data_IF_884423784942
#
_entry.id   IF_884423784942
#
_cell.length_a   1.000
_cell.length_b   1.000
_cell.length_c   1.000
_cell.angle_alpha   90.00
_cell.angle_beta   90.00
_cell.angle_gamma   90.00
#
_symmetry.space_group_name_H-M   'P 1'
#
loop_
_entity.id
_entity.type
_entity.pdbx_description
1 polymer ?
#
# COMPACT_ATOMS: atom_id res chain seq x y z
N UNK A 1 -18.46 -11.36 -2.61
CA UNK A 1 -17.24 -10.94 -2.24
C UNK A 1 -17.47 -10.01 -3.83
N UNK A 2 -17.49 -8.60 -3.05
CA UNK A 2 -17.35 -7.15 -3.92
C UNK A 2 -15.53 -6.30 -3.35
N UNK A 3 -15.23 -6.35 -4.93
CA UNK A 3 -14.34 -4.83 -4.73
C UNK A 3 -14.59 -3.73 -5.58
N UNK A 4 -14.74 -2.56 -5.02
CA UNK A 4 -14.58 -1.46 -5.56
C UNK A 4 -13.15 -0.12 -5.08
N UNK A 5 -12.49 -0.20 -6.29
CA UNK A 5 -11.49 0.74 -5.95
C UNK A 5 -11.79 1.97 -7.03
N UNK A 6 -11.84 3.21 -6.80
CA UNK A 6 -11.97 4.55 -7.47
C UNK A 6 -10.21 5.38 -7.50
N UNK A 7 -9.83 5.66 -7.97
CA UNK A 7 -8.51 6.37 -7.80
C UNK A 7 -8.33 7.86 -8.75
N UNK A 8 -7.99 8.98 -8.47
CA UNK A 8 -7.67 9.78 -8.79
C UNK A 8 -6.29 10.56 -8.67
N UNK A 9 -5.87 10.83 -9.72
CA UNK A 9 -4.52 11.75 -9.74
C UNK A 9 -4.34 12.60 -10.44
N UNK A 10 -3.36 13.49 -8.99
CA UNK A 10 -3.06 15.17 -9.97
C UNK A 10 -1.29 15.15 -10.02
N UNK A 11 -0.77 15.09 -10.72
CA UNK A 11 -0.08 15.84 -10.89
C UNK A 11 0.52 17.02 -12.00
N UNK A 12 1.39 17.80 -11.29
CA UNK A 12 2.35 19.13 -11.14
C UNK A 12 3.79 19.05 -11.25
N UNK A 13 4.11 19.26 -12.39
CA UNK A 13 5.87 19.39 -12.81
C UNK A 13 5.92 20.75 -13.48
N UNK A 14 7.24 20.91 -13.11
CA UNK A 14 7.74 22.13 -13.87
C UNK A 14 9.45 22.03 -13.74
N UNK A 15 9.57 21.84 -14.98
CA UNK A 15 10.85 22.08 -15.27
C UNK A 15 12.04 23.65 -15.38
N UNK A 16 12.90 23.43 -15.37
CA UNK A 16 13.87 24.77 -15.19
C UNK A 16 14.69 24.18 -15.64
N UNK A 17 15.32 24.98 -16.77
CA UNK A 17 16.85 24.87 -17.56
C UNK A 17 17.74 25.86 -16.87
N UNK A 18 19.39 26.50 -16.77
CA UNK A 18 20.33 26.88 -16.13
C UNK A 18 21.29 26.23 -16.87
N UNK A 19 22.44 26.31 -17.72
CA UNK A 19 22.91 26.06 -18.57
C UNK A 19 23.62 24.75 -18.26
N UNK A 20 24.20 24.12 -17.41
CA UNK A 20 24.47 22.56 -16.93
C UNK A 20 23.38 21.68 -16.07
N UNK A 21 22.39 22.90 -15.78
CA UNK A 21 21.67 22.22 -14.45
C UNK A 21 19.93 22.22 -15.12
N UNK A 22 19.29 21.15 -14.93
CA UNK A 22 18.15 20.97 -14.91
C UNK A 22 17.19 20.57 -13.49
N UNK A 23 16.67 21.92 -13.20
CA UNK A 23 15.82 21.52 -11.79
C UNK A 23 14.73 21.40 -12.20
N UNK A 24 14.34 20.52 -11.52
CA UNK A 24 12.64 19.62 -11.88
C UNK A 24 12.24 19.94 -10.03
N UNK A 25 10.98 20.75 -10.38
CA UNK A 25 9.73 20.69 -8.90
C UNK A 25 8.72 20.12 -9.45
N UNK A 26 8.25 19.30 -8.27
CA UNK A 26 6.64 18.34 -8.48
C UNK A 26 6.00 18.44 -7.63
N UNK A 27 4.74 18.02 -7.56
CA UNK A 27 3.32 17.45 -6.89
C UNK A 27 2.89 16.73 -7.11
N UNK A 28 2.43 15.72 -6.53
CA UNK A 28 1.62 14.68 -7.09
C UNK A 28 0.62 14.11 -5.75
N UNK A 29 -0.78 14.08 -5.96
CA UNK A 29 -1.76 13.25 -5.54
C UNK A 29 -2.35 12.22 -6.01
N UNK A 30 -2.16 11.50 -4.84
CA UNK A 30 -2.89 10.46 -5.35
C UNK A 30 -4.12 10.05 -4.34
N UNK A 31 -5.47 9.78 -4.51
CA UNK A 31 -5.82 9.68 -3.57
C UNK A 31 -7.30 8.15 -4.24
N UNK A 32 -7.22 7.69 -3.17
CA UNK A 32 -7.97 6.36 -3.65
C UNK A 32 -9.31 5.46 -2.88
N UNK A 33 -9.95 5.59 -3.05
CA UNK A 33 -11.89 5.16 -2.50
C UNK A 33 -11.83 4.10 -2.31
N UNK A 34 -11.82 2.79 -1.71
CA UNK A 34 -11.65 1.19 -1.50
C UNK A 34 -12.56 1.27 -0.66
N UNK A 35 -13.31 0.52 -1.54
CA UNK A 35 -15.13 -0.39 -0.99
C UNK A 35 -14.30 -2.07 -0.99
N UNK A 36 -14.27 -2.96 -0.11
CA UNK A 36 -13.61 -4.10 -0.34
C UNK A 36 -14.72 -4.91 0.79
N UNK A 37 -15.42 -6.13 0.12
CA UNK A 37 -16.47 -6.51 1.25
C UNK A 37 -16.02 -8.10 1.20
N UNK A 38 -14.87 -8.57 1.46
CA UNK A 38 -14.72 -9.71 1.69
C UNK A 38 -15.01 -10.59 3.36
N UNK A 39 -16.31 -11.31 3.15
CA UNK A 39 -16.79 -11.49 4.36
C UNK A 39 -16.35 -13.71 3.81
N UNK A 40 -15.34 -13.85 4.36
CA UNK A 40 -14.82 -15.38 5.02
C UNK A 40 -15.75 -16.21 5.86
N UNK A 41 -16.46 -17.26 5.18
CA UNK A 41 -17.94 -18.06 5.65
C UNK A 41 -18.84 -17.16 6.01
N UNK A 42 -19.21 -16.35 5.62
CA UNK A 42 -20.63 -15.62 5.92
C UNK A 42 -21.47 -16.96 5.39
N UNK A 43 -21.59 -17.77 4.50
CA UNK A 43 -22.58 -18.41 4.48
C UNK A 43 -22.19 -20.27 4.78
N UNK A 44 -21.12 -20.04 5.96
CA UNK A 44 -20.76 -20.96 6.94
C UNK A 44 -19.74 -22.20 6.55
N UNK A 45 -19.08 -22.28 7.36
CA UNK A 45 -18.20 -23.41 6.93
C UNK A 45 -18.75 -24.66 7.66
N UNK A 46 -18.81 -26.00 7.28
CA UNK A 46 -19.01 -26.97 7.62
C UNK A 46 -17.94 -28.16 7.40
N UNK A 47 -16.83 -28.42 8.58
CA UNK A 47 -15.93 -29.12 8.45
C UNK A 47 -16.25 -30.67 8.93
N UNK A 48 -15.72 -32.09 8.50
CA UNK A 48 -15.70 -33.16 8.55
C UNK A 48 -14.04 -34.11 8.80
N UNK A 49 -14.27 -34.74 9.48
CA UNK A 49 -13.03 -35.33 10.23
C UNK A 49 -12.23 -36.52 8.78
N UNK A 50 -13.71 -37.20 7.94
CA UNK A 50 -13.22 -38.44 7.08
C UNK A 50 -14.45 -38.02 6.02
N UNK A 51 -14.42 -38.86 5.31
CA UNK A 51 -15.55 -39.05 4.05
C UNK A 51 -16.46 -40.12 4.31
N UNK A 52 -16.72 -40.70 5.56
CA UNK A 52 -17.35 -41.57 6.41
C UNK A 52 -18.07 -40.54 6.82
N UNK A 53 -17.40 -39.53 7.50
CA UNK A 53 -18.18 -38.39 8.69
C UNK A 53 -18.95 -37.64 7.93
N UNK A 54 -18.29 -37.35 6.56
CA UNK A 54 -19.49 -36.93 5.92
C UNK A 54 -20.64 -37.31 5.02
N UNK A 55 -20.55 -38.46 5.10
CA UNK A 55 -21.47 -39.43 4.14
C UNK A 55 -22.53 -39.75 5.59
N UNK A 56 -22.40 -39.69 6.66
CA UNK A 56 -23.19 -40.15 8.44
C UNK A 56 -23.96 -39.01 8.79
N UNK A 57 -23.12 -37.27 8.21
CA UNK A 57 -23.65 -36.24 8.79
C UNK A 57 -22.93 -35.61 9.58
N UNK A 58 -21.97 -36.77 10.28
CA UNK A 58 -20.81 -36.47 11.44
C UNK A 58 -20.17 -35.11 11.46
N UNK A 59 -20.54 -34.04 11.67
CA UNK A 59 -19.56 -33.36 11.72
C UNK A 59 -18.71 -32.75 12.84
N UNK A 60 -17.63 -31.70 12.45
CA UNK A 60 -16.44 -32.28 13.13
C UNK A 60 -15.87 -30.37 14.08
N UNK A 61 -16.77 -29.61 12.99
CA UNK A 61 -16.77 -28.15 13.22
C UNK A 61 -17.68 -27.23 12.18
N UNK A 62 -18.40 -26.02 12.83
CA UNK A 62 -19.18 -25.36 12.30
C UNK A 62 -18.53 -24.08 12.06
N UNK A 63 -18.04 -23.18 11.22
CA UNK A 63 -17.93 -22.05 11.61
C UNK A 63 -18.89 -20.96 10.42
N UNK A 64 -19.46 -19.57 11.28
CA UNK A 64 -19.69 -18.58 10.65
C UNK A 64 -19.15 -17.14 10.86
N UNK A 65 -19.49 -16.50 10.02
CA UNK A 65 -18.96 -14.82 10.26
C UNK A 65 -20.74 -14.15 10.05
N UNK A 66 -20.85 -13.78 11.64
CA UNK A 66 -22.16 -13.41 11.51
C UNK A 66 -21.68 -11.42 12.16
N UNK A 67 -23.21 -11.02 11.21
CA UNK A 67 -22.71 -9.76 11.92
C UNK A 67 -23.39 -9.54 13.37
N UNK A 68 -23.29 -8.35 13.64
CA UNK A 68 -23.78 -7.80 14.93
C UNK A 68 -25.35 -7.27 14.51
N UNK A 69 -26.26 -7.27 15.48
CA UNK A 69 -27.32 -6.71 15.69
C UNK A 69 -27.43 -5.54 15.28
N UNK A 70 -28.41 -4.70 14.46
CA UNK A 70 -28.16 -3.73 13.73
C UNK A 70 -27.27 -3.55 12.56
N UNK A 71 -26.64 -4.70 12.46
CA UNK A 71 -25.23 -4.36 11.42
C UNK A 71 -25.61 -5.70 9.89
N UNK A 72 -27.11 -6.12 9.92
CA UNK A 72 -27.60 -7.08 9.19
C UNK A 72 -27.46 -7.03 8.12
N UNK A 73 -27.39 -5.68 7.53
CA UNK A 73 -26.89 -5.08 6.17
C UNK A 73 -25.17 -5.84 5.75
N UNK A 74 -25.39 -6.57 4.70
CA UNK A 74 -24.32 -6.84 4.17
C UNK A 74 -22.54 -5.92 4.03
N UNK A 75 -23.09 -4.57 3.74
CA UNK A 75 -22.22 -3.48 3.24
C UNK A 75 -21.82 -2.79 4.64
N UNK A 76 -22.34 -3.06 5.45
CA UNK A 76 -22.08 -2.92 6.96
C UNK A 76 -20.62 -3.14 7.80
N UNK A 77 -20.08 -4.76 6.68
CA UNK A 77 -19.33 -5.74 7.29
C UNK A 77 -18.25 -5.08 6.19
N UNK A 78 -18.08 -4.19 5.23
CA UNK A 78 -17.32 -3.65 4.16
C UNK A 78 -16.38 -3.54 4.51
N UNK A 79 -14.84 -3.53 4.12
CA UNK A 79 -14.16 -2.70 4.25
C UNK A 79 -13.94 -1.45 3.36
N UNK A 80 -14.59 -0.03 4.13
CA UNK A 80 -14.91 1.32 3.37
C UNK A 80 -13.87 2.74 3.27
N UNK A 81 -12.70 2.40 3.21
CA UNK A 81 -11.98 3.49 3.64
C UNK A 81 -10.60 4.14 2.66
N UNK A 82 -10.59 5.26 2.84
CA UNK A 82 -9.80 5.88 1.85
C UNK A 82 -8.65 6.32 1.88
N UNK A 83 -7.48 6.22 0.88
CA UNK A 83 -5.81 7.00 1.62
C UNK A 83 -5.70 8.14 0.24
N UNK A 84 -5.24 8.71 0.90
CA UNK A 84 -4.79 9.83 0.20
C UNK A 84 -2.83 9.76 0.56
N UNK A 85 -2.21 10.29 -1.12
CA UNK A 85 -0.67 10.23 -0.72
C UNK A 85 -0.64 11.73 -1.37
N UNK A 86 0.19 12.72 -0.87
CA UNK A 86 0.25 14.11 -1.04
C UNK A 86 1.83 13.54 -1.17
N UNK A 87 2.89 13.92 -2.40
CA UNK A 87 4.22 13.98 -3.12
C UNK A 87 4.91 15.31 -2.91
N UNK A 88 5.78 15.45 -2.41
CA UNK A 88 6.84 16.83 -3.02
C UNK A 88 8.13 16.67 -3.29
N UNK A 89 8.19 16.83 -4.61
CA UNK A 89 9.99 16.37 -5.04
C UNK A 89 10.45 17.88 -5.69
N UNK A 90 11.66 18.17 -5.25
CA UNK A 90 12.70 18.56 -6.01
C UNK A 90 13.98 17.98 -6.58
N UNK A 91 14.25 17.66 -8.07
CA UNK A 91 15.51 17.37 -8.21
C UNK A 91 16.79 18.19 -9.08
N UNK A 92 17.53 17.89 -8.87
CA UNK A 92 18.79 18.62 -9.81
C UNK A 92 19.54 17.40 -10.20
N UNK A 93 19.31 17.40 -12.06
CA UNK A 93 20.21 16.99 -13.21
C UNK A 93 20.99 17.95 -13.53
N UNK A 94 22.35 17.30 -13.11
CA UNK A 94 23.71 18.70 -13.12
C UNK A 94 24.51 17.55 -14.40
N UNK A 95 24.45 18.12 -15.68
CA UNK A 95 25.31 18.25 -16.43
C UNK A 95 27.18 18.80 -15.92
N UNK A 96 27.92 17.24 -15.34
CA UNK A 96 29.10 18.12 -14.39
C UNK A 96 29.82 18.33 -16.25
N UNK A 97 29.99 17.84 -16.97
CA UNK A 97 31.28 17.79 -17.74
C UNK A 97 30.55 16.95 -19.58
N UNK A 98 30.72 16.74 -20.50
CA UNK A 98 30.11 15.99 -21.28
C UNK A 98 29.88 14.34 -21.23
N UNK A 99 30.61 13.83 -20.29
CA UNK A 99 30.81 12.69 -20.12
C UNK A 99 30.12 12.40 -18.93
N UNK A 100 30.29 12.93 -17.94
CA UNK A 100 29.40 13.24 -16.85
C UNK A 100 28.57 13.81 -16.34
N UNK A 101 27.24 12.83 -16.02
CA UNK A 101 25.80 13.48 -15.73
C UNK A 101 25.92 13.24 -13.89
N UNK A 102 25.38 14.01 -12.89
CA UNK A 102 25.02 13.36 -11.71
C UNK A 102 23.37 14.21 -11.46
N UNK A 103 22.66 13.57 -10.77
CA UNK A 103 21.20 13.81 -10.33
C UNK A 103 21.10 13.52 -8.45
N UNK A 104 20.70 14.57 -8.10
CA UNK A 104 20.08 14.87 -6.98
C UNK A 104 18.75 15.13 -6.90
N UNK A 105 18.19 13.99 -6.08
CA UNK A 105 16.40 14.51 -5.66
C UNK A 105 16.32 14.10 -4.01
N UNK A 106 15.33 14.90 -3.46
CA UNK A 106 14.56 14.69 -2.95
C UNK A 106 13.61 14.71 -2.69
N UNK A 107 12.44 13.85 -2.12
CA UNK A 107 10.77 13.45 -2.01
C UNK A 107 10.87 13.56 -1.00
N UNK A 108 9.37 13.97 -0.46
CA UNK A 108 8.54 13.94 0.62
C UNK A 108 7.04 13.27 0.09
N UNK A 109 6.98 12.16 0.94
CA UNK A 109 5.69 11.26 0.60
C UNK A 109 4.97 11.89 1.85
N UNK A 110 3.78 11.93 2.02
CA UNK A 110 2.63 12.17 3.32
C UNK A 110 1.65 10.89 3.30
N UNK A 111 1.22 9.85 3.88
CA UNK A 111 0.00 9.34 3.65
C UNK A 111 -0.76 9.18 4.70
N UNK A 112 -2.25 9.35 4.56
CA UNK A 112 -2.95 9.65 5.54
C UNK A 112 -4.24 8.82 5.27
N UNK A 113 -5.13 7.95 6.17
CA UNK A 113 -6.57 7.42 6.24
C UNK A 113 -7.47 8.66 6.83
N UNK A 114 -8.26 9.37 6.19
CA UNK A 114 -8.81 10.38 6.71
C UNK A 114 -9.97 9.90 7.42
N UNK A 115 -10.94 8.63 7.52
CA UNK A 115 -11.44 7.72 8.27
C UNK A 115 -10.64 6.77 9.00
N UNK A 116 -11.10 7.08 10.62
CA UNK A 116 -10.02 5.91 11.14
C UNK A 116 -11.41 4.15 11.11
N UNK A 117 -10.59 3.06 11.50
CA UNK A 117 -11.26 1.98 11.52
C UNK A 117 -12.12 1.77 12.82
N UNK A 118 -13.46 1.32 12.57
CA UNK A 118 -15.04 1.47 13.22
C UNK A 118 -13.96 1.07 14.86
N UNK A 119 -14.57 1.32 15.76
CA UNK A 119 -14.03 1.25 16.95
C UNK A 119 -14.52 -0.08 17.86
N UNK A 120 -13.68 -0.88 18.19
CA UNK A 120 -14.40 -1.93 18.97
C UNK A 120 -14.79 -1.60 20.61
N UNK A 121 -15.74 -1.70 21.17
CA UNK A 121 -15.96 -0.96 22.26
C UNK A 121 -15.26 -2.54 23.67
N UNK A 122 -15.88 -3.77 23.26
CA UNK A 122 -15.08 -4.44 23.88
C UNK A 122 -13.36 -4.32 24.01
N UNK A 123 -13.33 -4.77 23.12
CA UNK A 123 -11.72 -4.51 22.59
C UNK A 123 -11.09 -3.14 23.64
N UNK A 124 -11.38 -1.94 23.46
CA UNK A 124 -10.93 -0.68 24.11
C UNK A 124 -11.40 -1.36 25.83
N UNK A 125 -12.36 -1.92 26.20
CA UNK A 125 -13.02 -2.29 27.60
C UNK A 125 -11.70 -3.54 28.14
N UNK A 126 -11.49 -4.04 27.28
CA UNK A 126 -10.37 -4.80 27.69
C UNK A 126 -9.41 -4.87 27.96
N UNK A 127 -8.67 -4.21 26.82
CA UNK A 127 -7.00 -3.86 26.46
C UNK A 127 -6.57 -2.46 27.47
N UNK A 128 -7.64 -1.88 27.19
CA UNK A 128 -7.67 -0.13 27.80
C UNK A 128 -6.92 0.95 27.02
N UNK A 129 -6.67 0.14 25.17
CA UNK A 129 -6.53 1.18 24.07
C UNK A 129 -7.92 0.89 22.69
N UNK A 130 -7.36 1.82 21.79
CA UNK A 130 -8.48 1.90 20.79
C UNK A 130 -7.63 1.05 19.65
N UNK A 131 -8.64 0.26 19.10
CA UNK A 131 -8.20 -0.23 17.79
C UNK A 131 -8.03 0.38 16.87
N UNK A 132 -8.86 1.62 16.73
CA UNK A 132 -9.93 2.78 15.57
C UNK A 132 -8.15 3.59 15.43
N UNK A 133 -6.88 3.60 14.80
CA UNK A 133 -5.98 4.08 14.83
C UNK A 133 -5.94 4.11 13.56
N UNK A 134 -5.48 5.49 12.75
CA UNK A 134 -5.36 5.64 11.61
C UNK A 134 -4.15 5.06 11.18
N UNK A 135 -3.74 5.10 9.72
CA UNK A 135 -2.26 4.66 8.91
C UNK A 135 -1.51 6.28 8.64
N UNK A 136 -1.55 6.99 9.35
CA UNK A 136 -1.25 7.98 8.54
C UNK A 136 0.60 7.89 8.73
N UNK A 137 1.59 8.54 7.81
CA UNK A 137 3.11 8.48 7.90
C UNK A 137 3.58 9.62 7.09
N UNK A 138 4.47 9.75 7.41
CA UNK A 138 5.84 10.41 6.11
C UNK A 138 7.35 10.41 5.75
N UNK A 139 7.31 10.07 4.20
CA UNK A 139 8.89 9.95 4.51
C UNK A 139 9.69 10.61 3.36
N UNK A 140 10.73 11.05 4.11
CA UNK A 140 11.61 11.88 3.07
C UNK A 140 12.82 10.51 2.69
N UNK A 141 12.66 11.30 1.23
CA UNK A 141 13.10 9.94 0.10
C UNK A 141 14.84 11.15 -0.36
N UNK A 142 15.41 10.88 0.09
CA UNK A 142 16.77 11.34 -0.36
C UNK A 142 17.28 10.72 -1.69
N UNK A 143 17.45 11.49 -2.39
CA UNK A 143 18.33 10.07 -3.94
C UNK A 143 19.57 10.90 -4.34
N UNK A 144 20.53 10.20 -5.35
CA UNK A 144 21.49 10.11 -5.38
C UNK A 144 21.83 9.39 -6.89
N UNK A 145 22.63 9.82 -7.73
CA UNK A 145 22.83 9.17 -8.76
C UNK A 145 23.74 9.54 -9.95
N UNK A 146 24.50 8.35 -10.49
CA UNK A 146 25.43 9.75 -11.46
C UNK A 146 25.35 8.79 -12.92
N UNK A 147 25.89 8.76 -13.96
CA UNK A 147 25.83 8.38 -15.12
C UNK A 147 27.29 8.93 -16.14
N UNK A 148 28.82 8.10 -15.74
CA UNK A 148 29.57 8.49 -16.80
C UNK A 148 29.80 7.61 -18.11
N UNK A 149 30.24 8.61 -18.88
CA UNK A 149 30.60 8.13 -20.25
C UNK A 149 32.16 8.14 -20.23
N UNK A 150 32.49 6.30 -20.20
CA UNK A 150 34.31 5.75 -20.24
C UNK A 150 34.54 5.60 -21.70
N UNK A 151 33.70 6.18 -22.52
CA UNK A 151 34.17 5.05 -24.18
C UNK A 151 35.51 5.63 -24.40
N UNK A 152 35.79 7.38 -24.01
CA UNK A 152 37.62 7.74 -24.71
C UNK A 152 38.49 6.89 -24.16
N UNK A 153 37.78 6.42 -23.09
CA UNK A 153 38.97 5.42 -21.70
C UNK A 153 39.53 4.10 -22.82
N UNK A 154 38.63 3.77 -23.66
CA UNK A 154 38.59 2.25 -24.25
C UNK A 154 38.70 2.86 -26.00
N UNK A 155 39.31 4.21 -26.69
CA UNK A 155 39.27 4.10 -27.77
C UNK A 155 40.03 3.54 -28.48
N UNK A 156 41.13 2.99 -27.48
CA UNK A 156 42.40 2.58 -28.21
C UNK A 156 41.81 0.68 -28.58
N UNK A 157 41.28 0.47 -28.35
CA UNK A 157 40.39 -1.36 -28.28
C UNK A 157 39.09 -1.40 -29.28
N UNK A 158 39.29 -1.67 -31.00
CA UNK A 158 38.50 -1.40 -31.85
C UNK A 158 37.11 -2.16 -31.41
N UNK A 159 37.33 -3.36 -30.77
CA UNK A 159 36.03 -3.90 -30.04
C UNK A 159 35.14 -3.45 -28.94
N UNK A 160 35.56 -2.13 -28.70
CA UNK A 160 34.59 -1.45 -27.61
C UNK A 160 34.09 -0.10 -28.70
N UNK A 161 33.02 -0.40 -28.75
CA UNK A 161 31.36 0.78 -29.16
C UNK A 161 31.28 1.97 -28.21
N UNK A 162 31.29 0.94 -27.07
CA UNK A 162 30.40 2.38 -25.87
C UNK A 162 31.24 1.80 -24.29
N UNK A 163 30.99 2.45 -23.45
CA UNK A 163 31.22 1.91 -21.98
C UNK A 163 30.57 3.04 -21.01
N UNK A 164 29.79 2.55 -20.50
CA UNK A 164 29.03 3.92 -19.49
C UNK A 164 29.33 3.14 -18.39
N UNK A 165 29.65 4.08 -16.83
CA UNK A 165 29.35 3.50 -15.40
C UNK A 165 28.43 4.43 -14.78
N UNK A 166 27.59 3.39 -13.86
CA UNK A 166 26.14 4.56 -13.81
C UNK A 166 26.23 3.72 -12.20
N UNK A 167 25.59 4.25 -11.41
CA UNK A 167 25.35 4.14 -10.02
C UNK A 167 24.72 5.40 -9.14
N UNK A 168 24.31 4.73 -8.20
CA UNK A 168 23.80 5.79 -7.21
C UNK A 168 22.40 4.92 -6.25
N UNK A 169 22.53 5.76 -4.95
CA UNK A 169 21.40 5.44 -3.73
C UNK A 169 20.53 5.81 -3.27
N UNK A 170 19.49 5.61 -3.01
CA UNK A 170 18.10 6.43 -2.55
C UNK A 170 17.62 5.61 -1.61
N UNK A 171 15.95 6.24 -1.01
CA UNK A 171 15.75 5.57 -0.61
C UNK A 171 14.53 6.17 -0.85
N UNK A 172 13.43 4.59 -1.12
CA UNK A 172 11.70 4.77 -1.47
C UNK A 172 10.92 4.17 -1.26
N UNK A 173 10.01 5.16 -0.88
CA UNK A 173 8.89 4.19 -0.90
C UNK A 173 8.37 2.86 -1.01
N UNK A 174 7.74 2.07 -0.78
CA UNK A 174 7.20 1.20 -1.40
C UNK A 174 5.70 1.51 -1.41
N UNK A 175 5.20 0.57 -2.04
CA UNK A 175 3.38 0.68 -2.15
C UNK A 175 3.32 -0.33 -0.95
N UNK A 176 2.55 0.39 -0.15
CA UNK A 176 1.77 -0.33 0.84
C UNK A 176 0.37 -0.81 0.20
N UNK A 177 0.69 -2.21 0.08
CA UNK A 177 -0.84 -3.71 0.01
C UNK A 177 -2.04 -2.87 0.71
N UNK A 178 -3.16 -2.86 -0.29
CA UNK A 178 -4.36 -2.29 0.22
C UNK A 178 -4.89 -3.44 0.85
N UNK A 179 -4.69 -4.03 0.46
CA UNK A 179 -5.31 -5.76 1.59
C UNK A 179 -5.12 -5.33 3.10
N UNK A 180 -3.84 -4.80 3.42
CA UNK A 180 -3.60 -4.50 4.92
C UNK A 180 -4.51 -3.80 5.79
N UNK A 181 -4.62 -2.67 5.00
CA UNK A 181 -5.48 -1.31 5.44
C UNK A 181 -7.06 -2.16 5.15
N UNK A 182 -7.58 -2.88 4.09
CA UNK A 182 -9.10 -3.72 4.07
C UNK A 182 -9.00 -4.82 5.16
N UNK A 183 -8.12 -4.92 5.95
CA UNK A 183 -7.73 -6.12 7.17
C UNK A 183 -8.60 -5.41 7.89
N UNK A 184 -7.28 -4.32 8.18
CA UNK A 184 -7.97 -3.34 9.13
C UNK A 184 -9.20 -3.06 9.81
N UNK A 185 -9.54 -2.65 8.38
CA UNK A 185 -11.14 -1.58 8.29
C UNK A 185 -12.40 -2.80 8.19
N UNK A 186 -12.33 -3.87 7.87
CA UNK A 186 -12.94 -4.96 7.78
C UNK A 186 -13.45 -6.10 9.31
N UNK A 187 -12.05 -5.73 9.53
CA UNK A 187 -11.53 -7.05 10.68
C UNK A 187 -11.57 -6.82 12.19
N UNK A 188 -12.61 -5.16 12.30
CA UNK A 188 -12.31 -4.65 13.49
C UNK A 188 -13.19 -5.30 15.00
N UNK A 189 -14.15 -6.30 14.10
CA UNK A 189 -14.81 -7.02 15.31
C UNK A 189 -15.91 -5.61 15.85
N UNK A 190 -16.24 -4.76 15.79
CA UNK A 190 -17.42 -3.48 15.82
C UNK A 190 -18.56 -4.32 14.98
N UNK A 191 -18.68 -4.31 14.25
CA UNK A 191 -19.73 -5.14 13.17
C UNK A 191 -20.66 -6.04 12.98
N UNK A 192 -19.56 -7.23 13.49
CA UNK A 192 -19.73 -8.72 13.60
C UNK A 192 -18.73 -9.27 13.69
N UNK A 193 -18.46 -10.94 14.30
CA UNK A 193 -18.04 -11.37 14.35
C UNK A 193 -17.53 -13.09 14.10
N UNK A 194 -16.81 -13.66 14.43
CA UNK A 194 -16.44 -15.21 13.68
C UNK A 194 -17.00 -16.11 15.26
N UNK A 195 -18.15 -16.99 14.91
CA UNK A 195 -18.78 -18.21 15.66
C UNK A 195 -18.38 -19.34 15.05
N UNK A 196 -17.64 -20.09 16.62
CA UNK A 196 -17.73 -21.46 15.89
C UNK A 196 -17.59 -22.17 16.54
N UNK A 197 -18.41 -23.92 16.41
CA UNK A 197 -19.27 -24.72 17.30
C UNK A 197 -17.85 -25.96 16.96
N UNK A 198 -17.86 -26.75 17.83
CA UNK A 198 -17.08 -28.31 18.09
C UNK A 198 -17.83 -29.27 18.04
N UNK A 199 -18.02 -30.15 17.54
CA UNK A 199 -18.65 -31.61 18.12
C UNK A 199 -17.63 -32.29 18.82
N UNK A 200 -18.32 -32.81 20.17
CA UNK A 200 -17.30 -33.92 21.07
C UNK A 200 -17.20 -34.83 20.38
#
# INVERSE_FOLDING_TARGET
NLINVESEFLTLKADYNNDDHVYTVGFERDESDVVNLFIARYNGEVRFRSFEDYQNGVWSRLRIHEPYAGHEAVGTMAADFEVEKNSLYIQDKWFVNNDLTVMFGLRYDEVETPIAPATNVNFVKEYGFSNASKFDFDVLQPRFSFNMDLTDLFESRESVVSATLRGGRGLFMGRIPRVWYGNAYSRTGATGDYRGWYSN
#
